data_IF_107390597326
#
_entry.id   IF_107390597326
#
_cell.length_a   1.000
_cell.length_b   1.000
_cell.length_c   1.000
_cell.angle_alpha   90.00
_cell.angle_beta   90.00
_cell.angle_gamma   90.00
#
_symmetry.space_group_name_H-M   'P 1'
#
loop_
_entity.id
_entity.type
_entity.pdbx_description
1 polymer ?
#
# COMPACT_ATOMS: atom_id res chain seq x y z
N UNK A 1 -6.56 -5.93 -6.45
CA UNK A 1 -5.84 -5.23 -7.76
C UNK A 1 -4.77 -5.56 -8.67
N UNK A 2 -4.62 -6.05 -9.70
CA UNK A 2 -3.64 -6.18 -10.73
C UNK A 2 -2.68 -5.01 -10.80
N UNK A 3 -1.31 -5.08 -10.80
CA UNK A 3 -0.71 -3.79 -10.91
C UNK A 3 0.55 -4.24 -11.96
N UNK A 4 0.15 -2.96 -13.13
CA UNK A 4 0.72 -2.98 -14.38
C UNK A 4 1.88 -1.64 -14.37
N UNK A 5 2.69 -2.11 -15.59
CA UNK A 5 3.77 -1.11 -15.88
C UNK A 5 3.00 -0.56 -16.98
N UNK A 6 4.14 0.90 -17.81
CA UNK A 6 3.33 1.70 -18.33
C UNK A 6 2.89 0.86 -19.86
N UNK A 7 3.90 -0.61 -20.21
CA UNK A 7 3.77 -0.92 -21.18
C UNK A 7 2.63 -2.56 -20.92
N UNK A 8 1.99 -2.07 -19.80
CA UNK A 8 0.57 -3.02 -19.68
C UNK A 8 1.36 -4.64 -19.16
N UNK A 9 2.33 -4.85 -18.76
CA UNK A 9 2.99 -5.97 -18.16
C UNK A 9 2.82 -6.19 -16.58
N UNK A 10 2.12 -7.20 -16.41
CA UNK A 10 1.76 -7.56 -14.79
C UNK A 10 2.87 -6.59 -14.19
N UNK A 11 2.82 -6.37 -13.27
CA UNK A 11 4.23 -6.03 -12.00
C UNK A 11 3.92 -6.80 -11.12
N UNK A 12 2.55 -6.61 -10.63
CA UNK A 12 2.32 -7.45 -8.85
C UNK A 12 1.17 -7.61 -8.94
N UNK A 13 0.33 -7.89 -7.53
CA UNK A 13 -1.10 -7.59 -6.91
C UNK A 13 -1.43 -7.14 -5.96
N UNK A 14 -2.53 -6.61 -5.81
CA UNK A 14 -2.62 -5.87 -4.22
C UNK A 14 -3.75 -6.42 -3.75
N UNK A 15 -3.67 -7.34 -2.79
CA UNK A 15 -5.18 -8.11 -2.26
C UNK A 15 -5.11 -7.54 -0.63
N UNK A 16 -6.60 -7.33 -0.58
CA UNK A 16 -7.29 -7.12 0.73
C UNK A 16 -6.75 -7.95 1.96
N UNK A 17 -6.24 -7.12 2.94
CA UNK A 17 -6.32 -7.17 4.25
C UNK A 17 -6.75 -8.01 5.12
N UNK A 18 -6.73 -8.77 6.42
CA UNK A 18 -7.91 -9.30 7.35
C UNK A 18 -7.78 -7.70 8.03
N UNK A 19 -7.19 -6.94 8.14
CA UNK A 19 -7.37 -5.65 9.48
C UNK A 19 -7.42 -4.37 8.17
N UNK A 20 -8.05 -4.13 7.28
CA UNK A 20 -8.54 -3.38 6.83
C UNK A 20 -7.71 -2.73 5.75
N UNK A 21 -6.63 -2.93 5.69
CA UNK A 21 -5.27 -2.81 4.76
C UNK A 21 -5.26 -3.75 2.97
N UNK A 22 -4.38 -3.22 1.96
CA UNK A 22 -4.17 -4.09 1.46
C UNK A 22 -2.35 -4.60 1.69
N UNK A 23 -2.36 -5.67 0.98
CA UNK A 23 -1.11 -6.56 0.95
C UNK A 23 -0.65 -6.49 -0.72
N UNK A 24 0.36 -5.90 -0.64
CA UNK A 24 1.55 -5.82 -2.16
C UNK A 24 2.19 -6.90 -2.30
N UNK A 25 2.07 -7.83 -3.66
CA UNK A 25 3.23 -8.61 -3.94
C UNK A 25 3.65 -8.51 -5.48
N UNK A 26 4.56 -9.00 -5.33
CA UNK A 26 5.19 -9.36 -6.71
C UNK A 26 4.53 -9.99 -7.65
N UNK A 27 5.00 -9.69 -8.60
CA UNK A 27 4.62 -11.10 -9.94
C UNK A 27 5.18 -12.22 -9.73
N UNK A 28 6.23 -12.62 -8.79
CA UNK A 28 6.21 -13.63 -8.31
C UNK A 28 5.64 -14.57 -7.08
N UNK A 29 4.79 -13.39 -6.38
CA UNK A 29 3.93 -13.90 -5.42
C UNK A 29 4.52 -13.36 -4.51
N UNK A 30 5.67 -12.74 -3.94
CA UNK A 30 6.34 -12.24 -2.45
C UNK A 30 5.77 -11.30 -2.78
N UNK A 31 5.29 -11.01 -0.90
CA UNK A 31 5.13 -9.86 -0.27
C UNK A 31 6.13 -8.81 -0.34
N UNK A 32 5.76 -8.12 -1.05
CA UNK A 32 7.08 -6.30 -1.09
C UNK A 32 6.41 -5.67 -0.17
N UNK A 33 5.16 -5.38 0.05
CA UNK A 33 4.57 -5.10 1.61
C UNK A 33 3.12 -4.96 1.84
N UNK A 34 3.08 -3.74 2.64
CA UNK A 34 1.22 -3.76 3.09
C UNK A 34 1.06 -2.47 3.50
N UNK A 35 -0.40 -1.91 3.21
CA UNK A 35 -0.74 -0.53 3.52
C UNK A 35 -1.40 -1.14 4.82
N UNK A 36 -1.48 -0.32 6.00
CA UNK A 36 -2.33 -0.95 7.02
C UNK A 36 -3.18 0.63 7.53
N UNK A 37 -4.73 0.47 8.32
CA UNK A 37 -5.21 1.73 8.41
C UNK A 37 -4.46 1.80 9.32
N UNK A 38 -4.19 3.63 9.38
CA UNK A 38 -3.92 4.36 10.84
C UNK A 38 -4.93 4.69 11.59
N UNK A 39 -4.61 5.14 13.09
CA UNK A 39 -5.72 5.16 13.98
C UNK A 39 -6.63 6.54 13.84
N UNK A 40 -5.94 7.43 12.98
CA UNK A 40 -6.71 8.88 12.48
C UNK A 40 -6.84 8.48 11.05
N UNK A 41 -7.66 7.69 11.03
CA UNK A 41 -8.32 7.88 9.32
C UNK A 41 -7.07 7.56 8.45
N UNK A 42 -5.87 7.46 8.83
CA UNK A 42 -4.58 6.94 7.61
C UNK A 42 -4.75 6.28 7.06
N UNK A 43 -3.45 5.50 6.14
CA UNK A 43 -2.98 4.15 6.37
C UNK A 43 -1.60 4.64 5.93
N UNK A 44 -0.99 3.72 6.55
CA UNK A 44 0.70 3.73 7.16
C UNK A 44 0.69 2.36 5.96
N UNK A 45 2.10 2.80 5.43
CA UNK A 45 2.82 1.89 4.66
C UNK A 45 3.68 0.76 4.56
N UNK A 46 4.23 -0.48 4.97
CA UNK A 46 5.15 -0.93 5.35
C UNK A 46 5.60 -1.93 4.51
N UNK A 47 7.05 -1.87 4.40
CA UNK A 47 7.66 -3.16 3.40
C UNK A 47 7.38 -4.39 4.10
N UNK A 48 8.06 -5.29 3.21
CA UNK A 48 8.18 -6.43 3.60
C UNK A 48 9.24 -7.08 4.57
N UNK A 49 9.92 -6.15 4.99
CA UNK A 49 10.05 -6.40 6.28
C UNK A 49 9.10 -5.48 7.55
N UNK A 50 8.43 -5.44 7.36
CA UNK A 50 7.62 -4.78 8.27
C UNK A 50 8.03 -3.26 9.12
N UNK A 51 8.90 -2.91 8.35
CA UNK A 51 9.23 -1.52 8.65
C UNK A 51 8.50 -0.23 8.10
N UNK A 52 7.60 0.38 8.58
CA UNK A 52 7.06 1.44 8.46
C UNK A 52 7.77 2.48 7.50
N UNK A 53 7.37 2.62 5.38
CA UNK A 53 8.17 3.50 4.74
C UNK A 53 7.80 4.66 4.89
N UNK A 54 6.06 4.45 5.27
CA UNK A 54 5.64 6.34 5.16
C UNK A 54 3.97 6.07 5.87
N UNK A 55 3.24 7.35 5.27
CA UNK A 55 2.12 7.13 5.76
C UNK A 55 1.33 8.28 4.79
N UNK A 56 -0.12 7.69 4.70
CA UNK A 56 -1.08 8.60 3.87
C UNK A 56 -1.77 9.21 4.69
N UNK A 57 -1.95 10.83 5.18
CA UNK A 57 -3.39 10.94 5.80
C UNK A 57 -4.80 11.12 5.37
N UNK A 58 -5.45 11.10 5.07
CA UNK A 58 -6.68 11.32 4.59
C UNK A 58 -6.59 13.29 4.55
N UNK A 59 -6.29 13.73 3.62
CA UNK A 59 -6.75 15.48 3.37
C UNK A 59 -7.74 15.43 3.36
N UNK A 60 -8.18 17.11 4.42
CA UNK A 60 -9.48 17.71 4.85
C UNK A 60 -10.45 17.28 3.33
N UNK A 61 -10.10 17.81 2.07
CA UNK A 61 -11.38 17.80 0.88
C UNK A 61 -10.91 16.14 0.40
N UNK A 62 -10.89 15.21 0.70
CA UNK A 62 -10.94 13.85 0.25
C UNK A 62 -9.84 13.23 -0.90
N UNK A 63 -8.54 13.81 -0.56
CA UNK A 63 -7.10 13.23 -0.92
C UNK A 63 -6.49 12.70 -0.14
N UNK A 64 -5.73 11.85 -0.50
CA UNK A 64 -4.48 11.52 0.15
C UNK A 64 -3.20 12.37 0.56
N UNK A 65 -3.05 12.70 1.44
CA UNK A 65 -1.68 13.80 1.49
C UNK A 65 -0.61 12.54 1.68
N UNK A 66 0.75 12.44 0.79
CA UNK A 66 2.03 11.86 0.96
C UNK A 66 2.84 12.53 1.71
N UNK A 67 2.93 11.97 2.96
CA UNK A 67 4.14 12.47 3.19
C UNK A 67 5.36 11.27 3.88
N UNK A 68 6.33 11.41 2.91
CA UNK A 68 7.81 10.49 3.13
C UNK A 68 8.36 11.03 4.29
N UNK A 69 8.84 10.68 5.37
CA UNK A 69 9.21 10.02 6.58
C UNK A 69 11.08 10.15 6.36
#
# INVERSE_FOLDING_TARGET
MNDYDANGKKIGHSSPSFFGGMNHYDNNGHKIGESRPGFFGGLNYYDDKGHKRGHSNPGFLGGFNHYDD
#
